data_IF_120022406213
#
_entry.id   IF_120022406213
#
_cell.length_a   1.000
_cell.length_b   1.000
_cell.length_c   1.000
_cell.angle_alpha   90.00
_cell.angle_beta   90.00
_cell.angle_gamma   90.00
#
_symmetry.space_group_name_H-M   'P 1'
#
loop_
_entity.id
_entity.type
_entity.pdbx_description
1 polymer ?
#
# COMPACT_ATOMS: atom_id res chain seq x y z
N UNK A 1 1.40 8.96 14.14
CA UNK A 1 0.38 9.63 13.20
C UNK A 1 0.01 8.47 12.74
N UNK A 2 -1.21 8.55 12.87
CA UNK A 2 -2.55 7.72 11.84
C UNK A 2 -2.40 7.78 10.61
N UNK A 3 -2.72 6.51 9.95
CA UNK A 3 -3.02 7.04 8.37
C UNK A 3 -4.39 7.96 7.42
N UNK A 4 -5.30 8.22 8.67
CA UNK A 4 -6.51 9.29 8.60
C UNK A 4 -5.52 10.52 9.03
N UNK A 5 -5.00 10.44 9.74
CA UNK A 5 -4.21 12.06 9.87
C UNK A 5 -3.33 12.47 8.75
N UNK A 6 -3.00 11.68 8.13
CA UNK A 6 -1.85 11.52 6.69
C UNK A 6 -2.91 12.18 5.63
N UNK A 7 -3.57 10.95 5.41
CA UNK A 7 -4.72 11.63 4.23
C UNK A 7 -5.53 13.04 4.70
N UNK A 8 -5.77 13.06 5.88
CA UNK A 8 -6.37 14.61 6.09
C UNK A 8 -5.38 15.46 5.96
N UNK A 9 -4.34 15.54 6.19
CA UNK A 9 -3.20 16.44 6.05
C UNK A 9 -2.82 16.22 4.58
N UNK A 10 -3.24 15.58 3.63
CA UNK A 10 -3.16 15.86 2.25
C UNK A 10 -4.33 16.64 1.68
N UNK A 11 -5.59 16.28 2.21
CA UNK A 11 -6.61 16.87 1.44
C UNK A 11 -6.91 18.39 2.13
N UNK A 12 -6.21 18.70 3.15
CA UNK A 12 -5.90 19.97 3.55
C UNK A 12 -4.74 21.07 2.29
N UNK A 13 -3.87 20.08 1.85
CA UNK A 13 -2.95 20.48 0.74
C UNK A 13 -3.69 20.27 -0.66
N UNK A 14 -4.91 20.02 -0.55
CA UNK A 14 -6.02 20.27 -1.95
C UNK A 14 -5.43 18.57 -3.06
N UNK A 15 -4.48 17.96 -1.99
CA UNK A 15 -4.33 16.67 -2.91
C UNK A 15 -4.70 15.27 -2.45
N UNK A 16 -4.46 14.51 -3.23
CA UNK A 16 -4.76 12.79 -2.69
C UNK A 16 -2.80 12.37 -2.24
N UNK A 17 -3.03 11.19 -1.64
CA UNK A 17 -1.60 10.86 -0.96
C UNK A 17 -1.33 10.00 -2.23
N UNK A 18 0.01 10.06 -1.97
CA UNK A 18 0.75 8.80 -2.76
C UNK A 18 0.80 7.73 -1.68
N UNK A 19 0.85 6.94 -1.97
CA UNK A 19 0.95 5.64 -1.45
C UNK A 19 1.53 4.56 -2.40
N UNK A 20 2.91 3.85 -1.65
CA UNK A 20 4.33 3.63 -2.31
C UNK A 20 4.03 2.22 -1.71
N UNK A 21 3.74 0.80 -2.04
CA UNK A 21 4.05 -0.63 -2.05
C UNK A 21 5.59 -1.35 -2.43
N UNK A 22 6.26 -1.18 -1.84
CA UNK A 22 7.73 -2.42 -1.69
C UNK A 22 7.09 -3.61 -0.81
N UNK A 23 7.59 -5.07 -1.50
CA UNK A 23 7.96 -6.15 -0.89
C UNK A 23 8.93 -6.09 0.26
N UNK A 24 9.29 -6.65 1.40
CA UNK A 24 10.23 -6.46 2.26
C UNK A 24 10.85 -7.60 1.81
N UNK A 25 12.11 -7.19 1.53
CA UNK A 25 13.45 -8.82 1.26
C UNK A 25 13.92 -8.73 -0.08
N UNK A 26 13.21 -7.98 -1.14
CA UNK A 26 13.15 -7.26 -2.62
C UNK A 26 14.46 -6.49 -2.33
N UNK A 27 15.53 -6.18 -3.44
CA UNK A 27 16.24 -8.07 -3.71
C UNK A 27 16.79 -7.77 -2.51
N UNK A 28 17.17 -7.61 -1.41
CA UNK A 28 17.62 -8.20 0.10
C UNK A 28 17.09 -7.73 1.41
N UNK A 29 16.69 -7.56 2.14
CA UNK A 29 16.22 -6.88 3.44
C UNK A 29 16.27 -5.68 3.93
N UNK A 30 18.35 -5.37 3.28
CA UNK A 30 18.99 -4.30 3.81
C UNK A 30 18.29 -3.72 2.50
N UNK A 31 18.27 -3.79 1.11
CA UNK A 31 17.82 -2.89 0.20
C UNK A 31 16.50 -3.09 0.33
N UNK A 32 15.94 -3.52 0.42
CA UNK A 32 14.28 -3.32 1.22
C UNK A 32 13.84 -2.12 2.02
N UNK A 33 14.64 -1.90 2.87
CA UNK A 33 14.79 -0.94 3.85
C UNK A 33 14.90 0.42 3.10
N UNK A 34 16.56 0.19 2.30
CA UNK A 34 17.02 1.26 1.66
C UNK A 34 16.18 1.97 0.97
N UNK A 35 15.37 0.96 0.07
CA UNK A 35 14.34 1.39 -1.18
C UNK A 35 12.97 2.33 -0.19
N UNK A 36 12.36 1.48 0.63
CA UNK A 36 11.41 2.40 1.41
C UNK A 36 11.55 4.05 1.60
N UNK A 37 12.82 3.82 2.85
CA UNK A 37 13.83 5.10 2.52
C UNK A 37 13.64 6.23 2.08
N UNK A 38 13.77 5.50 0.82
CA UNK A 38 14.36 6.67 -0.79
C UNK A 38 12.71 6.80 -1.06
N UNK A 39 11.79 6.11 -1.40
CA UNK A 39 10.29 6.57 -1.64
C UNK A 39 9.66 7.65 -0.61
N UNK A 40 10.13 7.21 0.64
CA UNK A 40 9.22 8.39 1.75
C UNK A 40 10.30 9.64 1.14
N UNK A 41 11.68 9.59 0.91
CA UNK A 41 12.23 11.20 0.51
C UNK A 41 12.10 11.46 -0.79
N UNK A 42 11.66 10.56 -1.75
CA UNK A 42 11.49 11.04 -2.51
C UNK A 42 10.01 11.12 -2.71
N UNK A 43 8.90 11.62 -1.71
CA UNK A 43 7.54 12.36 -1.96
C UNK A 43 6.60 11.27 -1.48
N UNK A 44 6.37 10.07 -1.46
CA UNK A 44 5.74 9.17 -0.67
C UNK A 44 4.97 9.80 0.08
N UNK A 45 3.78 9.78 0.77
CA UNK A 45 2.97 9.85 1.87
C UNK A 45 3.05 8.66 2.92
N UNK A 46 2.64 7.68 2.60
CA UNK A 46 2.41 6.57 3.13
C UNK A 46 3.20 5.83 2.17
N UNK A 47 4.03 4.14 3.04
CA UNK A 47 4.31 3.01 2.52
C UNK A 47 3.75 1.79 3.00
N UNK A 48 3.27 1.22 2.16
CA UNK A 48 2.78 -0.26 2.29
C UNK A 48 3.95 -1.35 2.01
N UNK A 49 4.20 -1.67 3.32
CA UNK A 49 5.14 -2.55 3.77
C UNK A 49 4.91 -4.31 3.33
N UNK A 50 5.19 -4.71 2.22
CA UNK A 50 4.54 -5.80 2.01
C UNK A 50 5.20 -6.98 2.53
N UNK A 51 4.58 -8.05 2.84
CA UNK A 51 5.00 -9.23 3.30
C UNK A 51 5.03 -10.29 2.42
N UNK A 52 6.32 -10.92 2.36
CA UNK A 52 6.20 -11.39 0.85
C UNK A 52 5.37 -12.83 1.30
N UNK A 53 4.90 -13.57 0.23
CA UNK A 53 3.70 -14.73 0.50
C UNK A 53 4.00 -15.88 -0.49
N UNK A 54 4.26 -17.38 -0.72
CA UNK A 54 4.10 -17.95 -1.42
C UNK A 54 3.18 -18.11 -2.63
N UNK A 55 1.43 -18.06 -1.90
CA UNK A 55 0.47 -17.92 -2.78
C UNK A 55 -0.31 -16.58 -3.04
N UNK A 56 0.20 -16.02 -3.57
CA UNK A 56 -0.69 -14.72 -3.44
C UNK A 56 -2.00 -14.77 -4.46
N UNK A 57 -2.99 -14.09 -4.30
CA UNK A 57 -4.15 -14.26 -4.84
C UNK A 57 -4.15 -13.04 -5.51
N UNK A 58 -3.68 -11.93 -5.71
CA UNK A 58 -3.76 -10.31 -6.08
C UNK A 58 -2.59 -9.97 -6.85
N UNK A 59 -1.83 -10.72 -6.59
CA UNK A 59 -0.31 -10.14 -6.66
C UNK A 59 -0.16 -10.24 -8.23
N UNK A 60 0.57 -9.40 -9.34
CA UNK A 60 0.93 -9.41 -10.43
C UNK A 60 2.54 -10.03 -10.79
N UNK A 61 2.43 -10.81 -11.99
CA UNK A 61 4.34 -11.31 -12.21
C UNK A 61 5.09 -10.36 -11.19
N UNK A 62 5.09 -9.24 -11.86
CA UNK A 62 6.45 -8.47 -10.91
C UNK A 62 6.50 -8.49 -9.87
N UNK A 63 5.35 -8.33 -8.83
CA UNK A 63 5.24 -8.76 -7.56
C UNK A 63 5.11 -10.04 -7.07
N UNK A 64 5.17 -10.84 -7.88
CA UNK A 64 5.48 -12.60 -7.45
C UNK A 64 7.03 -13.03 -7.61
N UNK A 65 7.14 -12.46 -8.71
CA UNK A 65 9.09 -12.50 -8.75
C UNK A 65 9.83 -11.88 -7.55
N UNK A 66 9.37 -10.94 -7.30
CA UNK A 66 9.93 -9.90 -6.08
C UNK A 66 9.72 -10.71 -4.97
N UNK A 67 8.31 -11.48 -4.42
CA UNK A 67 7.91 -12.10 -3.81
C UNK A 67 9.16 -13.65 -3.44
N UNK A 68 8.97 -14.13 -4.47
CA UNK A 68 9.78 -15.03 -4.82
C UNK A 68 11.06 -15.30 -4.43
N UNK A 69 12.12 -14.33 -4.55
CA UNK A 69 12.96 -13.87 -4.43
C UNK A 69 13.37 -13.32 -3.14
N UNK A 70 12.43 -12.55 -2.32
CA UNK A 70 12.76 -12.22 -1.03
C UNK A 70 12.41 -13.67 -0.13
N UNK A 71 11.41 -14.75 -0.41
CA UNK A 71 11.21 -15.77 0.47
C UNK A 71 12.74 -16.38 0.49
N UNK A 72 13.08 -17.03 -1.14
CA UNK A 72 13.93 -17.91 -1.38
C UNK A 72 15.50 -17.24 -0.80
N UNK A 73 15.74 -15.71 -0.29
CA UNK A 73 16.72 -15.52 0.27
C UNK A 73 16.07 -15.45 2.06
N UNK A 74 14.77 -15.98 2.30
CA UNK A 74 14.86 -16.28 3.79
C UNK A 74 14.08 -15.19 4.58
N UNK A 75 13.84 -14.47 4.33
CA UNK A 75 12.73 -13.24 4.59
C UNK A 75 11.98 -13.54 5.55
N UNK A 76 11.63 -13.02 6.60
CA UNK A 76 11.06 -13.10 7.72
C UNK A 76 9.74 -11.94 8.20
N UNK A 77 9.01 -12.59 8.80
CA UNK A 77 8.33 -11.37 9.71
C UNK A 77 8.86 -10.40 10.21
N UNK A 78 9.83 -10.46 11.32
CA UNK A 78 10.42 -9.87 12.10
C UNK A 78 11.36 -8.59 10.88
N UNK A 79 11.49 -8.97 9.58
CA UNK A 79 12.03 -8.06 8.56
C UNK A 79 11.31 -6.96 8.19
N UNK A 80 9.95 -7.41 8.19
CA UNK A 80 8.74 -6.65 7.62
C UNK A 80 8.62 -5.26 8.94
N UNK A 81 8.83 -5.91 10.47
CA UNK A 81 8.83 -4.57 11.27
C UNK A 81 9.75 -3.75 11.79
N UNK A 82 11.23 -4.74 10.95
CA UNK A 82 12.48 -3.81 11.19
C UNK A 82 12.19 -2.72 9.77
N UNK A 83 11.65 -3.15 8.68
CA UNK A 83 11.00 -2.37 7.50
C UNK A 83 10.26 -1.28 7.86
N UNK A 84 9.41 -1.36 9.02
CA UNK A 84 8.24 -0.19 9.49
C UNK A 84 8.90 0.84 10.54
N UNK A 85 9.93 -0.01 11.19
CA UNK A 85 10.65 1.28 12.26
C UNK A 85 11.40 1.96 10.66
N UNK A 86 11.75 1.33 9.75
CA UNK A 86 13.30 2.19 9.37
C UNK A 86 11.93 3.37 8.53
N UNK A 87 10.92 2.99 7.78
CA UNK A 87 10.09 3.99 7.14
C UNK A 87 9.56 5.11 8.31
N UNK A 88 9.19 4.54 9.76
CA UNK A 88 8.55 5.81 10.50
C UNK A 88 9.79 6.61 10.91
N UNK A 89 11.30 5.86 11.06
CA UNK A 89 12.34 6.61 11.09
C UNK A 89 12.56 7.63 10.33
N UNK A 90 12.52 7.93 8.87
CA UNK A 90 12.88 8.17 7.47
C UNK A 90 11.36 9.44 7.80
N UNK A 91 10.34 9.46 8.57
CA UNK A 91 9.67 10.56 8.37
C UNK A 91 8.15 9.82 7.76
N UNK A 92 8.17 8.60 7.21
CA UNK A 92 6.84 8.18 6.27
C UNK A 92 5.84 7.21 7.51
N UNK A 93 4.88 7.10 7.05
CA UNK A 93 3.90 6.91 7.67
C UNK A 93 3.40 5.21 6.98
N UNK A 94 4.04 4.17 7.87
CA UNK A 94 4.46 3.12 7.42
C UNK A 94 2.73 1.71 7.33
N UNK A 95 2.09 1.20 6.61
CA UNK A 95 1.20 0.23 7.01
C UNK A 95 1.32 -1.40 6.31
N UNK A 96 1.70 -1.95 7.00
CA UNK A 96 1.78 -3.52 6.91
C UNK A 96 1.02 -3.95 5.94
N UNK A 97 1.18 -4.42 4.33
CA UNK A 97 0.42 -5.30 4.07
C UNK A 97 0.17 -6.76 3.83
N UNK A 98 -0.44 -7.65 4.30
CA UNK A 98 -0.07 -9.43 4.43
C UNK A 98 -1.38 -9.94 4.30
N UNK A 99 -1.06 -11.44 4.06
CA UNK A 99 -2.56 -12.42 3.94
C UNK A 99 -2.50 -12.71 5.67
N UNK A 100 -3.90 -12.86 6.17
CA UNK A 100 -4.08 -13.21 7.05
C UNK A 100 -3.78 -14.43 7.57
N UNK A 101 -3.33 -15.51 6.80
CA UNK A 101 -2.72 -16.82 7.45
C UNK A 101 -1.46 -16.28 7.68
N UNK A 102 -0.50 -15.40 8.16
CA UNK A 102 0.30 -15.22 8.10
C UNK A 102 0.66 -14.45 9.96
N UNK A 103 -0.56 -13.42 9.47
CA UNK A 103 -1.00 -13.03 11.24
C UNK A 103 -1.23 -13.93 12.21
N UNK A 104 -2.24 -14.81 11.54
CA UNK A 104 -2.68 -15.95 12.39
C UNK A 104 -1.85 -16.86 13.09
N UNK A 105 -0.59 -17.25 11.99
CA UNK A 105 0.59 -18.02 12.15
C UNK A 105 1.41 -17.23 14.01
N UNK A 106 1.40 -16.40 13.71
CA UNK A 106 2.37 -15.47 14.87
C UNK A 106 1.44 -15.17 16.18
N UNK A 107 0.18 -15.54 15.75
CA UNK A 107 -1.17 -15.13 17.01
C UNK A 107 -1.22 -13.36 16.45
N UNK A 108 -2.33 -13.26 16.83
CA UNK A 108 -3.28 -11.89 16.19
C UNK A 108 -2.78 -10.37 17.09
N UNK A 109 -3.11 -10.89 18.32
CA UNK A 109 -2.43 -9.76 19.55
C UNK A 109 -1.09 -9.47 19.62
N UNK A 110 -0.39 -10.62 19.16
CA UNK A 110 1.44 -10.50 19.34
C UNK A 110 1.47 -9.49 17.69
N UNK A 111 1.06 -10.49 16.74
CA UNK A 111 1.55 -9.46 15.85
C UNK A 111 1.14 -7.90 15.66
N UNK A 112 -0.07 -7.59 15.91
CA UNK A 112 0.00 -6.23 16.83
C UNK A 112 0.07 -5.42 17.60
N UNK A 113 0.29 -6.34 18.78
CA UNK A 113 2.02 -5.60 19.49
C UNK A 113 3.12 -4.97 18.55
N UNK A 114 3.58 -5.90 17.92
CA UNK A 114 4.97 -6.06 17.40
C UNK A 114 4.36 -5.10 16.06
N UNK A 115 4.08 -4.75 15.76
CA UNK A 115 3.66 -3.62 14.37
C UNK A 115 3.40 -2.35 15.43
N UNK A 116 2.66 -2.07 16.58
CA UNK A 116 2.43 -1.04 17.05
C UNK A 116 3.60 -0.82 17.54
N UNK A 117 4.59 -1.59 17.90
CA UNK A 117 6.18 -1.27 18.54
C UNK A 117 6.73 -1.09 18.18
N UNK A 118 6.99 -1.10 16.59
CA UNK A 118 7.80 -1.06 15.37
C UNK A 118 7.17 0.80 14.79
N UNK A 119 5.92 0.76 15.08
CA UNK A 119 5.54 2.29 14.90
C UNK A 119 4.71 2.21 13.59
N UNK A 120 4.44 0.90 13.55
CA UNK A 120 3.52 0.86 12.37
C UNK A 120 2.10 1.72 12.30
N UNK A 121 1.05 1.95 11.62
CA UNK A 121 0.30 2.88 11.64
C UNK A 121 -1.14 2.01 11.36
N UNK A 122 -1.01 0.63 10.97
CA UNK A 122 -1.96 -0.52 10.67
C UNK A 122 -1.49 -1.40 9.50
N UNK A 123 -2.54 -2.41 9.31
CA UNK A 123 -2.40 -3.61 8.64
C UNK A 123 -3.58 -3.64 7.06
N UNK A 124 -3.33 -3.97 6.12
CA UNK A 124 -3.74 -3.89 5.32
C UNK A 124 -3.81 -5.46 4.65
N UNK A 125 -5.56 -5.84 4.80
CA UNK A 125 -5.81 -8.03 4.74
C UNK A 125 -6.73 -7.74 3.49
N UNK A 126 -5.62 -8.25 2.63
CA UNK A 126 -6.59 -8.35 1.32
C UNK A 126 -7.67 -9.78 0.85
N UNK A 127 -6.88 -10.83 2.20
CA UNK A 127 -7.93 -11.70 1.87
C UNK A 127 -8.92 -11.81 3.14
N UNK A 128 -8.75 -10.87 3.99
CA UNK A 128 -9.59 -10.70 4.81
C UNK A 128 -10.98 -10.26 5.36
N UNK A 129 -12.21 -10.76 5.30
CA UNK A 129 -13.66 -10.00 5.55
C UNK A 129 -14.04 -9.26 6.89
N UNK A 130 -14.58 -8.84 7.12
CA UNK A 130 -15.31 -8.08 8.55
C UNK A 130 -15.97 -9.22 9.29
N UNK A 131 -16.31 -10.19 8.76
CA UNK A 131 -17.26 -11.36 8.98
C UNK A 131 -16.36 -12.51 9.98
N UNK A 132 -15.21 -12.47 9.17
CA UNK A 132 -14.07 -13.11 9.99
C UNK A 132 -13.04 -12.54 10.99
N UNK A 133 -13.29 -11.16 11.15
CA UNK A 133 -12.00 -10.83 11.46
C UNK A 133 -11.95 -10.25 13.24
N UNK A 134 -13.37 -10.70 13.83
CA UNK A 134 -13.27 -10.31 14.78
C UNK A 134 -11.88 -10.24 15.68
N UNK A 135 -11.10 -11.42 15.79
CA UNK A 135 -9.94 -11.27 16.09
C UNK A 135 -8.72 -9.96 16.08
N UNK A 136 -8.72 -9.76 15.00
CA UNK A 136 -8.19 -8.53 14.26
C UNK A 136 -8.83 -7.20 14.88
N UNK A 137 -9.99 -7.01 15.00
CA UNK A 137 -11.28 -5.60 15.28
C UNK A 137 -9.96 -5.63 16.56
N UNK A 138 -10.39 -6.62 17.68
CA UNK A 138 -10.39 -6.44 19.26
C UNK A 138 -8.77 -5.60 19.29
N UNK A 139 -7.69 -6.76 18.29
CA UNK A 139 -6.06 -6.48 18.48
C UNK A 139 -5.97 -5.60 17.90
N UNK A 140 -6.60 -4.58 16.84
CA UNK A 140 -6.47 -3.14 16.26
C UNK A 140 -7.15 -2.20 17.27
N UNK A 141 -7.89 -2.42 17.50
CA UNK A 141 -8.64 -1.18 18.97
C UNK A 141 -7.31 -1.32 20.04
N UNK A 142 -7.24 -2.57 20.47
CA UNK A 142 -6.12 -2.61 21.66
C UNK A 142 -4.99 -1.45 21.48
N UNK A 143 -4.37 -1.71 19.99
CA UNK A 143 -3.13 -1.34 19.96
C UNK A 143 -3.11 -0.10 19.33
N UNK A 144 -4.18 0.73 18.92
CA UNK A 144 -4.66 1.50 18.38
C UNK A 144 -4.22 1.80 16.42
N UNK A 145 -4.39 0.54 15.86
CA UNK A 145 -4.22 0.28 14.37
C UNK A 145 -5.10 0.26 13.41
N UNK A 146 -4.63 1.50 12.27
CA UNK A 146 -5.91 1.10 11.56
C UNK A 146 -5.81 -0.29 10.87
N UNK A 147 -6.71 -0.15 10.71
CA UNK A 147 -7.63 -1.39 9.55
C UNK A 147 -8.03 -1.17 8.54
N UNK A 148 -7.45 -1.91 7.61
CA UNK A 148 -7.97 -1.22 6.15
C UNK A 148 -8.24 -2.88 5.19
N UNK A 149 -9.79 -3.07 4.84
CA UNK A 149 -9.97 -4.10 3.80
C UNK A 149 -10.40 -3.63 2.50
N UNK A 150 -10.36 -4.64 1.86
CA UNK A 150 -10.50 -4.33 0.23
C UNK A 150 -12.34 -4.15 0.26
N UNK A 151 -12.75 -3.02 -1.14
CA UNK A 151 -13.56 -3.32 -1.73
C UNK A 151 -13.26 -3.87 -3.43
N UNK A 152 -14.04 -4.71 -4.15
CA UNK A 152 -14.00 -4.66 -5.54
C UNK A 152 -15.30 -3.84 -6.27
N UNK A 153 -15.27 -3.79 -7.56
CA UNK A 153 -16.37 -3.46 -8.65
C UNK A 153 -17.51 -4.32 -8.37
N UNK A 154 -17.27 -5.97 -7.86
CA UNK A 154 -18.29 -6.43 -8.02
C UNK A 154 -18.96 -6.48 -6.06
N UNK A 155 -18.70 -5.47 -5.52
CA UNK A 155 -18.89 -5.63 -3.89
C UNK A 155 -20.23 -5.12 -4.23
N UNK A 156 -21.77 -5.77 -3.34
CA UNK A 156 -23.02 -5.52 -3.41
C UNK A 156 -22.81 -3.99 -2.48
N UNK A 157 -23.82 -3.08 -2.28
CA UNK A 157 -24.20 -2.17 -1.55
C UNK A 157 -23.85 -2.40 0.41
N UNK A 158 -24.65 -3.38 0.61
CA UNK A 158 -24.29 -4.28 1.28
C UNK A 158 -23.34 -4.80 1.93
N UNK A 159 -22.60 -5.29 1.15
CA UNK A 159 -21.47 -5.58 1.39
C UNK A 159 -19.98 -4.22 1.45
N UNK A 160 -20.50 -3.17 0.57
CA UNK A 160 -19.68 -1.69 0.86
C UNK A 160 -20.26 -1.08 2.45
N UNK A 161 -21.35 -1.49 2.66
CA UNK A 161 -21.72 -0.73 3.71
C UNK A 161 -21.12 -1.43 5.19
N UNK A 162 -20.56 -2.78 5.25
CA UNK A 162 -20.52 -4.15 6.27
C UNK A 162 -18.88 -3.76 6.13
N UNK A 163 -18.46 -3.50 5.00
CA UNK A 163 -17.02 -3.59 5.05
C UNK A 163 -16.51 -2.25 5.19
N UNK A 164 -17.25 -1.08 5.12
CA UNK A 164 -16.71 0.54 5.41
C UNK A 164 -16.70 0.47 6.90
N UNK A 165 -17.88 0.18 7.58
CA UNK A 165 -18.03 0.27 8.98
C UNK A 165 -17.13 -0.62 9.73
N UNK A 166 -16.15 -1.66 9.05
CA UNK A 166 -15.20 -2.15 10.00
C UNK A 166 -14.15 -1.68 9.75
N UNK A 167 -13.41 -0.69 8.46
CA UNK A 167 -12.40 -0.07 8.11
C UNK A 167 -12.38 1.18 9.23
N UNK A 168 -11.37 1.53 9.35
CA UNK A 168 -10.02 2.57 9.84
C UNK A 168 -9.23 2.70 9.13
N UNK A 169 -8.77 4.29 8.97
CA UNK A 169 -8.17 4.80 8.40
C UNK A 169 -8.61 5.25 6.95
N UNK A 170 -8.50 4.18 5.94
CA UNK A 170 -9.11 4.75 4.51
C UNK A 170 -9.87 2.98 4.44
N UNK A 171 -9.83 2.76 2.84
CA UNK A 171 -11.26 2.21 2.33
C UNK A 171 -9.89 1.51 1.17
N UNK A 172 -9.61 0.48 1.01
CA UNK A 172 -8.88 0.48 0.00
C UNK A 172 -9.66 -0.23 -1.48
N UNK A 173 -9.39 0.71 -2.37
CA UNK A 173 -10.74 0.03 -3.71
C UNK A 173 -9.52 -0.44 -4.72
N UNK A 174 -9.40 -1.71 -4.76
CA UNK A 174 -9.32 -2.69 -5.79
C UNK A 174 -9.81 -1.98 -7.40
N UNK A 175 -9.56 -2.12 -8.15
CA UNK A 175 -10.11 -1.36 -9.15
C UNK A 175 -10.41 -2.85 -10.10
N UNK A 176 -9.39 -3.58 -10.31
CA UNK A 176 -9.56 -4.62 -11.12
C UNK A 176 -9.94 -6.49 -10.35
N UNK A 177 -10.70 -6.85 -10.66
CA UNK A 177 -10.37 -8.40 -10.71
C UNK A 177 -9.70 -9.18 -11.14
N UNK A 178 -8.59 -9.27 -10.90
CA UNK A 178 -7.59 -9.85 -11.13
C UNK A 178 -6.01 -9.22 -11.14
N UNK A 179 -5.15 -10.27 -11.72
CA UNK A 179 -3.83 -9.75 -11.27
C UNK A 179 -3.22 -8.28 -11.93
N UNK A 180 -2.23 -7.76 -10.89
CA UNK A 180 -2.34 -6.59 -11.03
C UNK A 180 -1.43 -6.29 -12.65
N UNK A 181 -1.11 -5.38 -13.68
CA UNK A 181 -1.06 -5.14 -14.78
C UNK A 181 -0.64 -3.53 -15.41
N UNK A 182 0.03 -3.61 -16.02
CA UNK A 182 -0.16 -2.03 -16.64
C UNK A 182 -1.29 -1.80 -18.00
N UNK A 183 -1.93 -0.84 -17.79
CA UNK A 183 -3.07 -1.00 -18.93
C UNK A 183 -3.04 0.67 -19.55
N UNK A 184 -3.29 0.44 -20.41
CA UNK A 184 -3.56 2.04 -21.49
C UNK A 184 -4.79 3.02 -20.84
N UNK A 185 -5.74 2.39 -20.39
CA UNK A 185 -7.18 2.83 -19.93
C UNK A 185 -7.43 3.31 -18.48
N UNK A 186 -6.84 4.39 -17.65
CA UNK A 186 -7.49 3.90 -16.05
C UNK A 186 -8.82 4.92 -15.89
N UNK A 187 -9.51 3.83 -15.83
CA UNK A 187 -10.67 4.97 -14.46
C UNK A 187 -11.73 4.12 -14.48
N UNK A 188 -13.06 3.85 -15.81
CA UNK A 188 -14.22 4.15 -15.12
C UNK A 188 -14.44 3.52 -14.27
N UNK A 189 -14.31 2.11 -14.00
CA UNK A 189 -15.33 1.17 -13.26
C UNK A 189 -14.64 1.56 -11.50
N UNK A 190 -12.91 2.29 -11.70
CA UNK A 190 -12.89 2.98 -10.86
C UNK A 190 -13.50 4.15 -9.74
N UNK A 191 -13.51 5.21 -10.38
CA UNK A 191 -14.62 6.04 -10.21
C UNK A 191 -15.58 5.91 -9.47
N UNK A 192 -16.41 4.89 -10.41
CA UNK A 192 -17.75 4.39 -9.83
C UNK A 192 -17.98 3.74 -8.78
N UNK A 193 -16.96 2.87 -8.46
CA UNK A 193 -16.67 2.05 -7.27
C UNK A 193 -16.02 3.17 -6.08
N UNK A 194 -15.35 4.56 -6.07
CA UNK A 194 -15.09 5.39 -5.09
C UNK A 194 -16.34 6.10 -4.84
N UNK A 195 -17.41 6.37 -6.06
CA UNK A 195 -18.59 6.84 -5.58
C UNK A 195 -19.66 6.06 -5.25
N UNK A 196 -19.28 5.02 -5.43
CA UNK A 196 -20.61 3.80 -4.41
C UNK A 196 -19.53 3.60 -2.61
N UNK A 197 -18.56 4.01 -3.19
CA UNK A 197 -18.25 3.74 -1.37
C UNK A 197 -18.46 5.05 -0.18
N UNK A 198 -18.92 6.08 -1.36
CA UNK A 198 -18.99 7.56 -0.85
C UNK A 198 -20.41 7.45 -0.33
N UNK A 199 -21.04 6.96 -1.41
CA UNK A 199 -22.79 6.95 -0.80
C UNK A 199 -22.76 6.16 0.67
N UNK A 200 -22.29 5.42 1.47
CA UNK A 200 -22.51 4.66 1.91
C UNK A 200 -21.14 4.80 3.34
N UNK A 201 -20.70 6.05 3.01
CA UNK A 201 -19.52 5.77 4.17
C UNK A 201 -18.56 7.46 4.10
N UNK A 202 -17.75 8.35 4.76
CA UNK A 202 -17.07 9.11 4.97
C UNK A 202 -15.86 9.15 5.18
N UNK A 203 -15.33 7.44 4.71
CA UNK A 203 -13.47 6.84 5.51
C UNK A 203 -12.99 7.47 3.91
N UNK A 204 -11.67 8.26 3.86
CA UNK A 204 -10.80 8.07 2.82
C UNK A 204 -11.00 6.76 1.68
N UNK A 205 -11.07 7.31 0.48
CA UNK A 205 -10.92 6.03 -0.53
C UNK A 205 -9.37 6.62 -1.31
N UNK A 206 -8.98 4.82 -0.97
CA UNK A 206 -7.28 5.29 -1.86
C UNK A 206 -7.47 3.74 -2.90
N UNK A 207 -7.09 3.82 -4.00
CA UNK A 207 -7.49 3.13 -5.12
C UNK A 207 -5.88 2.29 -5.43
N UNK A 208 -6.08 1.34 -5.70
CA UNK A 208 -4.89 0.57 -6.67
C UNK A 208 -5.50 0.10 -8.20
N UNK A 209 -4.46 0.32 -9.06
CA UNK A 209 -5.22 0.53 -10.14
C UNK A 209 -3.75 0.51 -11.55
N UNK A 210 -2.89 -0.14 -10.83
CA UNK A 210 -1.90 -0.24 -12.08
C UNK A 210 -1.22 1.02 -12.03
N UNK A 211 -1.17 2.09 -11.85
CA UNK A 211 -0.55 3.30 -12.13
C UNK A 211 0.78 3.20 -12.70
N UNK A 212 1.33 3.78 -13.42
CA UNK A 212 2.70 3.53 -13.45
C UNK A 212 3.47 5.26 -13.59
N UNK A 213 2.66 6.63 -14.57
CA UNK A 213 2.87 7.66 -14.80
C UNK A 213 2.04 8.30 -13.77
N UNK A 214 3.31 9.50 -13.96
CA UNK A 214 2.30 11.01 -12.81
C UNK A 214 1.59 11.43 -13.57
N UNK A 215 0.99 11.42 -15.05
CA UNK A 215 -0.74 11.45 -15.14
C UNK A 215 -1.52 10.68 -15.26
N UNK A 216 -0.71 9.54 -14.86
CA UNK A 216 -2.26 8.22 -14.24
C UNK A 216 -2.65 8.82 -12.69
N UNK A 217 -0.98 9.13 -11.96
CA UNK A 217 -1.82 9.40 -10.92
C UNK A 217 -2.20 10.54 -10.57
N UNK A 218 -2.25 11.56 -11.27
CA UNK A 218 -3.02 12.58 -11.53
C UNK A 218 -4.79 12.63 -11.64
N UNK A 219 -4.89 11.72 -12.74
CA UNK A 219 -5.82 11.37 -13.39
C UNK A 219 -6.82 10.39 -12.03
N UNK A 220 -6.48 9.14 -11.45
CA UNK A 220 -6.84 8.87 -10.31
C UNK A 220 -6.99 9.77 -9.10
N UNK A 221 -5.93 10.23 -8.86
CA UNK A 221 -5.87 11.31 -7.61
C UNK A 221 -7.18 12.59 -7.78
N UNK A 222 -7.62 12.63 -9.34
CA UNK A 222 -8.80 13.68 -9.29
C UNK A 222 -9.78 13.05 -9.03
N UNK A 223 -10.31 11.57 -7.93
CA UNK A 223 -11.60 11.07 -7.41
C UNK A 223 -11.37 10.32 -6.28
N UNK A 224 -9.73 9.99 -6.29
CA UNK A 224 -9.55 9.34 -4.96
C UNK A 224 -9.29 10.34 -3.85
N UNK A 225 -8.89 9.65 -2.98
CA UNK A 225 -8.50 10.12 -1.62
C UNK A 225 -6.90 10.07 -1.64
N UNK A 226 -6.14 8.85 -1.96
CA UNK A 226 -4.73 8.24 -2.20
C UNK A 226 -4.89 7.56 -3.19
N UNK A 227 -3.51 7.28 -4.34
CA UNK A 227 -3.06 6.79 -5.40
C UNK A 227 -1.91 5.92 -5.03
N UNK A 228 -2.61 4.53 -4.76
CA UNK A 228 -1.77 3.27 -4.63
C UNK A 228 -0.71 2.84 -5.51
N UNK A 229 0.68 3.01 -5.56
CA UNK A 229 1.28 2.47 -6.76
C UNK A 229 2.55 1.45 -5.88
N UNK A 230 2.46 -0.01 -6.55
CA UNK A 230 3.18 -1.21 -6.62
C UNK A 230 4.14 -1.13 -7.85
N UNK A 231 3.54 -2.07 -8.62
CA UNK A 231 4.46 -2.54 -9.56
C UNK A 231 5.88 -1.82 -10.42
N UNK A 232 5.32 -0.34 -10.56
CA UNK A 232 6.18 0.82 -11.29
C UNK A 232 7.02 0.58 -10.43
N UNK A 233 6.94 0.80 -9.35
CA UNK A 233 8.09 1.29 -7.66
C UNK A 233 8.97 -0.17 -7.95
N UNK A 234 8.27 -1.41 -7.79
CA UNK A 234 9.33 -2.86 -7.90
C UNK A 234 9.80 -2.61 -9.20
N UNK A 235 9.41 -2.34 -10.33
CA UNK A 235 10.16 -2.27 -11.81
C UNK A 235 11.24 -1.37 -11.53
N UNK A 236 11.11 -0.35 -10.69
CA UNK A 236 11.80 0.89 -10.52
C UNK A 236 13.34 0.90 -9.93
N UNK A 237 12.64 -0.20 -9.03
CA UNK A 237 13.55 -0.89 -8.20
C UNK A 237 14.51 -2.10 -8.72
N UNK A 238 13.93 -2.94 -9.38
CA UNK A 238 14.59 -4.12 -10.02
C UNK A 238 14.91 -2.93 -11.41
N UNK A 239 15.57 -2.11 -11.77
CA UNK A 239 15.91 -1.50 -12.88
C UNK A 239 17.39 -0.53 -12.08
N UNK A 240 17.49 -0.49 -10.66
CA UNK A 240 18.61 0.05 -9.75
C UNK A 240 19.23 -1.28 -9.92
N UNK A 241 19.02 -2.55 -9.54
CA UNK A 241 20.17 -3.78 -9.18
C UNK A 241 21.37 -3.70 -10.52
N UNK A 242 22.77 -3.73 -9.88
CA UNK A 242 23.77 -3.90 -10.34
C UNK A 242 24.13 -4.19 -11.28
N UNK A 243 23.35 -6.07 -11.25
CA UNK A 243 23.66 -7.22 -12.03
C UNK A 243 22.03 -7.50 -12.69
N UNK A 244 21.64 -7.67 -14.17
CA UNK A 244 20.16 -8.12 -14.43
C UNK A 244 19.64 -9.20 -13.91
N UNK A 245 21.01 -10.29 -13.39
CA UNK A 245 20.41 -11.50 -13.21
C UNK A 245 19.90 -11.44 -12.01
N UNK A 246 19.67 -10.51 -11.45
CA UNK A 246 19.53 -10.80 -9.52
C UNK A 246 20.69 -10.54 -8.58
N UNK A 247 21.81 -11.26 -9.26
CA UNK A 247 23.35 -11.41 -8.28
C UNK A 247 23.52 -11.51 -6.96
N UNK A 248 23.55 -10.60 -6.51
CA UNK A 248 23.65 -11.16 -4.66
C UNK A 248 22.69 -9.61 -4.48
N UNK A 249 22.27 -9.04 -5.18
CA UNK A 249 20.96 -8.19 -4.68
C UNK A 249 21.06 -6.70 -4.53
N UNK A 250 22.58 -6.77 -4.85
CA UNK A 250 22.95 -4.99 -4.95
C UNK A 250 22.34 -4.25 -5.63
N UNK A 251 22.35 -3.18 -4.92
CA UNK A 251 21.62 -1.83 -5.66
C UNK A 251 22.48 -0.45 -6.00
N UNK A 252 22.24 -0.16 -6.64
CA UNK A 252 22.54 1.46 -7.46
C UNK A 252 22.56 2.21 -5.71
N UNK A 253 23.63 2.58 -5.34
CA UNK A 253 23.25 3.27 -3.81
C UNK A 253 22.46 4.64 -4.09
N UNK A 254 22.65 5.22 -5.22
CA UNK A 254 21.68 6.11 -4.62
C UNK A 254 20.29 5.93 -5.69
N UNK A 255 19.55 4.80 -5.82
CA UNK A 255 18.19 3.87 -5.92
C UNK A 255 17.98 5.36 -7.19
N UNK A 256 18.67 5.67 -8.07
CA UNK A 256 18.38 6.20 -9.53
C UNK A 256 16.94 6.36 -9.68
N UNK A 257 16.58 5.42 -10.23
CA UNK A 257 15.38 4.49 -11.53
C UNK A 257 14.37 4.96 -10.07
N UNK A 258 14.10 3.67 -9.13
CA UNK A 258 13.26 4.20 -8.13
C UNK A 258 12.89 6.01 -7.10
N UNK A 259 13.76 6.54 -7.15
CA UNK A 259 14.02 8.02 -6.59
C UNK A 259 12.54 8.53 -7.66
N UNK A 260 13.48 8.21 -9.29
CA UNK A 260 12.95 9.17 -9.96
C UNK A 260 11.69 9.45 -10.20
N UNK A 261 11.09 7.70 -10.64
CA UNK A 261 9.39 6.87 -10.56
C UNK A 261 9.21 7.95 -9.34
N UNK A 262 9.36 7.40 -8.37
CA UNK A 262 8.45 8.35 -6.71
C UNK A 262 8.48 9.48 -7.34
N UNK A 263 9.23 10.52 -7.49
CA UNK A 263 9.20 12.24 -7.75
C UNK A 263 8.07 12.12 -8.88
N UNK A 264 8.00 11.49 -9.85
CA UNK A 264 7.14 11.36 -11.16
C UNK A 264 6.18 11.30 -10.69
N UNK A 265 5.59 10.07 -9.94
CA UNK A 265 4.34 10.04 -9.33
C UNK A 265 3.75 11.16 -8.17
N UNK A 266 4.97 11.73 -7.30
CA UNK A 266 4.30 12.82 -6.12
C UNK A 266 4.25 13.78 -7.35
N UNK A 267 4.91 13.99 -8.12
CA UNK A 267 4.60 15.02 -9.26
C UNK A 267 3.41 15.36 -9.79
N UNK A 268 2.27 14.21 -9.74
CA UNK A 268 1.28 13.50 -10.48
C UNK A 268 0.31 13.69 -9.68
N UNK A 269 0.10 13.14 -8.01
CA UNK A 269 -0.60 13.51 -7.20
C UNK A 269 -0.63 15.00 -6.70
N UNK A 270 0.22 15.92 -6.82
CA UNK A 270 0.36 17.29 -6.62
C UNK A 270 -0.37 18.39 -7.62
N UNK A 271 -0.61 17.37 -8.96
CA UNK A 271 -1.15 17.98 -9.72
C UNK A 271 -2.80 17.59 -10.26
N UNK A 272 -2.80 17.19 -9.20
CA UNK A 272 -4.85 16.22 -9.26
C UNK A 272 -5.31 17.27 -8.55
N UNK A 273 -6.06 17.78 -9.94
CA UNK A 273 -7.54 18.89 -8.91
C UNK A 273 -8.50 18.14 -8.41
N UNK A 274 -8.28 17.74 -6.58
CA UNK A 274 -9.64 17.16 -5.94
C UNK A 274 -10.37 18.00 -6.31
N UNK A 275 -11.63 17.29 -7.12
CA UNK A 275 -13.00 18.22 -7.02
C UNK A 275 -13.82 18.14 -5.71
N UNK A 276 -13.12 18.80 -4.90
CA UNK A 276 -13.51 18.76 -3.51
C UNK A 276 -15.03 19.56 -3.82
N UNK A 277 -15.77 18.79 -4.11
CA UNK A 277 -17.36 19.41 -4.05
C UNK A 277 -17.80 19.90 -2.66
N UNK A 278 -17.73 21.00 -2.35
CA UNK A 278 -18.28 21.23 -1.29
C UNK A 278 -19.25 20.71 -0.70
N UNK A 279 -18.96 20.10 0.87
CA UNK A 279 -19.18 19.42 1.78
C UNK A 279 -20.06 20.40 2.71
#
# INVERSE_FOLDING_TARGET
>A
MSVREVLQRCAEQGRPALIAYLPVGYPTVEGSIAAMRAVVESGADIVEVGVPYSDPVMDGPLIQEAAETALARGVRVDDAFAAVAAVRAAGGTPVVMSYYNIVLHRGVDRFAADLAAAGGAGLITPDLIPDEAGDWIEASDAYGLDRIFLVAPSSTPERLARVTAACRGFVYAASTMGVTGVRSEVGGGAADLVEHVRAVSDLPVCVGLGVSTGDQAAAVGAFADGVIVGSALVRALKADLLSPDGGDGELDPDLRALRSTTAELAGGVRRARTTTGSR
#
